data_IF_880948273979
#
_entry.id   IF_880948273979
#
_cell.length_a   1.000
_cell.length_b   1.000
_cell.length_c   1.000
_cell.angle_alpha   90.00
_cell.angle_beta   90.00
_cell.angle_gamma   90.00
#
_symmetry.space_group_name_H-M   'P 1'
#
loop_
_entity.id
_entity.type
_entity.pdbx_description
1 polymer ?
#
# COMPACT_ATOMS: atom_id res chain seq x y z
N UNK A 1 0.83 -18.40 10.64
CA UNK A 1 -0.12 -18.77 10.83
C UNK A 1 -0.75 -19.21 9.70
N UNK A 2 -1.46 -20.28 9.01
CA UNK A 2 -2.01 -21.13 8.11
C UNK A 2 -3.31 -19.35 7.50
N UNK A 3 -3.33 -19.73 6.26
CA UNK A 3 -4.21 -18.55 5.56
C UNK A 3 -5.22 -18.17 6.09
N UNK A 4 -5.77 -19.44 5.99
CA UNK A 4 -7.86 -19.66 6.81
C UNK A 4 -7.77 -19.04 8.21
N UNK A 5 -6.73 -19.23 8.61
CA UNK A 5 -6.97 -18.36 10.00
C UNK A 5 -6.77 -17.07 9.93
N UNK A 6 -6.29 -16.45 9.43
CA UNK A 6 -5.65 -15.24 9.10
C UNK A 6 -7.44 -13.95 9.13
N UNK A 7 -7.46 -13.54 10.02
CA UNK A 7 -8.41 -12.56 10.08
C UNK A 7 -8.12 -11.13 10.07
N UNK A 8 -8.96 -10.55 9.05
CA UNK A 8 -8.73 -9.25 9.04
C UNK A 8 -8.30 -8.11 10.32
N UNK A 9 -7.82 -7.11 10.19
CA UNK A 9 -7.56 -6.09 11.46
C UNK A 9 -6.63 -7.12 12.54
N UNK A 10 -6.93 -8.54 12.40
CA UNK A 10 -5.70 -9.09 13.56
C UNK A 10 -4.67 -9.90 12.62
N UNK A 11 -4.16 -9.83 11.11
CA UNK A 11 -3.46 -10.66 10.68
C UNK A 11 -2.53 -11.17 11.33
N UNK A 12 -1.49 -10.04 12.05
CA UNK A 12 -0.73 -10.15 13.03
C UNK A 12 0.69 -9.76 11.88
N UNK A 13 1.96 -10.22 12.62
CA UNK A 13 3.33 -10.83 11.06
C UNK A 13 3.90 -8.82 10.96
N UNK A 14 3.37 -8.00 11.43
CA UNK A 14 4.03 -6.35 11.82
C UNK A 14 4.73 -6.61 12.74
N UNK A 15 5.97 -5.76 11.91
CA UNK A 15 7.33 -5.47 13.34
C UNK A 15 7.33 -3.93 12.90
N UNK A 16 7.96 -3.22 14.30
CA UNK A 16 8.46 -1.88 13.93
C UNK A 16 9.02 -1.09 14.98
N UNK A 17 10.02 -0.34 14.84
CA UNK A 17 10.81 0.94 15.98
C UNK A 17 10.46 2.17 15.90
N UNK A 18 10.10 3.26 16.73
CA UNK A 18 10.23 4.20 16.59
C UNK A 18 11.71 4.68 16.85
N UNK A 19 11.87 4.97 15.66
CA UNK A 19 13.25 5.65 15.43
C UNK A 19 13.73 6.99 14.65
N UNK A 20 15.14 7.03 15.00
CA UNK A 20 15.75 7.87 13.86
C UNK A 20 17.26 7.36 13.78
N UNK A 21 17.27 6.29 14.04
CA UNK A 21 18.86 5.20 13.49
C UNK A 21 18.27 4.49 12.46
N UNK A 22 19.00 4.58 11.70
CA UNK A 22 18.55 3.55 9.88
C UNK A 22 19.20 1.86 10.64
N UNK A 23 20.14 1.79 11.45
CA UNK A 23 20.21 0.72 11.97
C UNK A 23 19.08 -0.09 12.88
N UNK A 24 18.77 0.81 13.55
CA UNK A 24 17.40 -0.10 14.19
C UNK A 24 16.34 -0.43 13.23
N UNK A 25 16.13 0.76 12.11
CA UNK A 25 15.42 0.09 10.93
C UNK A 25 15.55 -1.34 10.19
N UNK A 26 17.00 -1.40 10.19
CA UNK A 26 17.64 -2.96 9.07
C UNK A 26 17.77 -3.64 10.36
N UNK A 27 17.07 -3.37 11.71
CA UNK A 27 17.36 -4.64 12.46
C UNK A 27 15.83 -5.51 12.39
N UNK A 28 14.98 -4.16 12.41
CA UNK A 28 13.63 -4.56 12.32
C UNK A 28 13.29 -5.17 11.09
N UNK A 29 13.44 -5.10 10.24
CA UNK A 29 13.36 -5.29 8.40
C UNK A 29 14.09 -6.93 8.61
N UNK A 30 15.43 -7.13 9.16
CA UNK A 30 15.72 -8.58 9.25
C UNK A 30 14.91 -9.68 10.11
N UNK A 31 13.98 -8.90 11.02
CA UNK A 31 13.73 -9.50 12.33
C UNK A 31 11.94 -9.98 11.31
N UNK A 32 11.59 -8.97 10.83
CA UNK A 32 10.25 -8.96 9.70
C UNK A 32 10.85 -10.30 8.64
N UNK A 33 11.62 -10.20 8.18
CA UNK A 33 12.43 -10.83 6.70
C UNK A 33 12.47 -13.08 7.52
N UNK A 34 13.13 -12.56 7.95
CA UNK A 34 13.32 -14.09 9.68
C UNK A 34 12.17 -14.44 9.62
N UNK A 35 10.98 -14.03 10.23
CA UNK A 35 9.64 -14.63 10.34
C UNK A 35 8.32 -14.52 9.88
N UNK A 36 8.78 -14.07 8.45
CA UNK A 36 8.07 -14.66 7.36
C UNK A 36 8.71 -15.15 5.80
N UNK A 37 7.94 -15.83 5.43
CA UNK A 37 7.93 -16.36 4.03
C UNK A 37 7.73 -16.10 2.86
N UNK A 38 6.77 -15.12 2.57
CA UNK A 38 6.53 -14.53 1.94
C UNK A 38 5.33 -15.66 0.66
N UNK A 39 5.07 -16.71 1.41
CA UNK A 39 4.19 -18.01 0.71
C UNK A 39 2.68 -17.44 0.82
N UNK A 40 2.16 -16.17 0.97
CA UNK A 40 0.57 -16.07 1.24
C UNK A 40 0.57 -15.11 0.44
N UNK A 41 -0.10 -14.77 -0.37
CA UNK A 41 0.12 -13.91 -1.46
C UNK A 41 -0.77 -12.69 -1.04
N UNK A 42 -2.08 -12.31 -0.80
CA UNK A 42 -2.57 -11.65 -0.62
C UNK A 42 -1.75 -10.74 1.07
N UNK A 43 -1.35 -9.35 0.66
CA UNK A 43 -1.05 -9.27 1.91
C UNK A 43 -1.84 -8.50 2.84
N UNK A 44 -1.12 -7.80 4.91
CA UNK A 44 -2.27 -6.76 5.36
C UNK A 44 -1.22 -5.67 5.32
N UNK A 45 -1.77 -5.32 4.17
CA UNK A 45 -1.40 -3.82 4.07
C UNK A 45 -1.54 -2.46 4.78
N UNK A 46 -2.95 -2.77 5.03
CA UNK A 46 -3.62 -1.56 5.49
C UNK A 46 -3.43 -1.29 6.99
N UNK A 47 -3.47 -2.78 7.73
CA UNK A 47 -3.22 -3.10 9.15
C UNK A 47 -1.78 -2.53 9.33
N UNK A 48 -0.58 -2.77 8.56
CA UNK A 48 0.68 -2.12 8.66
C UNK A 48 0.74 -0.28 8.48
N UNK A 49 -0.35 0.22 7.68
CA UNK A 49 -0.32 1.61 7.58
C UNK A 49 -0.82 2.11 8.74
N UNK A 50 -1.73 1.56 9.21
CA UNK A 50 -2.19 1.77 10.78
C UNK A 50 -1.71 1.90 12.13
N UNK A 51 -0.76 0.55 12.07
CA UNK A 51 0.04 0.10 13.34
C UNK A 51 1.28 1.35 12.82
N UNK A 52 1.65 1.74 11.47
CA UNK A 52 2.70 3.18 11.26
C UNK A 52 1.85 4.24 12.11
N UNK A 53 1.33 4.17 11.86
CA UNK A 53 0.21 6.13 12.20
C UNK A 53 -0.15 5.88 13.84
N UNK A 54 -0.09 4.79 14.35
CA UNK A 54 -0.34 4.60 15.71
C UNK A 54 1.16 4.90 16.62
N UNK A 55 2.06 4.63 16.14
CA UNK A 55 3.30 4.39 16.23
C UNK A 55 3.98 6.05 15.91
N UNK A 56 3.56 6.76 15.11
CA UNK A 56 4.01 7.79 15.07
C UNK A 56 2.86 8.74 14.46
N UNK A 57 1.91 9.25 15.93
CA UNK A 57 0.44 10.19 15.18
C UNK A 57 0.91 11.49 15.06
N UNK A 58 2.01 11.86 15.46
CA UNK A 58 2.44 13.52 14.47
C UNK A 58 3.47 13.08 13.62
N UNK A 59 3.79 12.15 12.82
CA UNK A 59 4.53 12.39 11.97
C UNK A 59 3.94 12.43 10.01
N UNK A 60 4.17 13.49 9.46
CA UNK A 60 4.02 13.91 8.51
C UNK A 60 3.92 13.11 7.58
N UNK A 61 4.78 12.67 6.92
CA UNK A 61 5.27 11.64 5.98
C UNK A 61 5.15 10.02 6.41
N UNK A 62 3.72 9.68 5.51
CA UNK A 62 3.47 8.13 5.34
C UNK A 62 4.14 7.93 4.09
N UNK A 63 5.02 6.75 3.96
CA UNK A 63 5.20 5.79 2.90
C UNK A 63 4.76 4.79 2.87
N UNK A 64 4.18 3.73 2.31
CA UNK A 64 3.74 2.53 1.91
C UNK A 64 4.63 2.33 0.88
N UNK A 65 5.79 1.26 1.22
CA UNK A 65 6.34 0.45 0.42
C UNK A 65 6.08 -0.99 -0.19
N UNK A 66 5.12 -1.54 -1.35
CA UNK A 66 4.57 -2.45 -1.66
C UNK A 66 5.64 -3.69 -3.03
N UNK A 67 4.91 -4.60 -2.88
CA UNK A 67 5.10 -5.54 -4.13
C UNK A 67 3.92 -5.01 -5.16
N UNK A 68 3.99 -4.74 -6.39
CA UNK A 68 3.11 -4.69 -7.00
C UNK A 68 2.23 -5.95 -7.72
N UNK A 69 2.68 -7.36 -7.27
CA UNK A 69 2.00 -8.21 -7.38
C UNK A 69 1.24 -8.92 -6.11
N UNK A 70 1.40 -8.57 -4.87
CA UNK A 70 -0.03 -8.51 -4.17
C UNK A 70 -0.52 -7.78 -3.87
N UNK A 71 -1.89 -8.24 -3.93
CA UNK A 71 -3.22 -7.34 -3.32
C UNK A 71 -3.72 -7.20 -2.08
N UNK A 72 -3.59 -6.44 -1.28
CA UNK A 72 -3.80 -6.25 0.17
C UNK A 72 -5.19 -7.02 0.33
N UNK A 73 -5.05 -8.01 1.33
CA UNK A 73 -6.50 -8.64 1.96
C UNK A 73 -7.45 -7.38 2.57
N UNK A 74 -6.65 -6.42 3.11
CA UNK A 74 -7.53 -5.88 4.30
C UNK A 74 -8.08 -4.01 3.78
N UNK A 75 -8.01 -4.12 2.87
CA UNK A 75 -8.88 -2.67 1.88
C UNK A 75 -9.88 -2.22 2.51
N UNK A 76 -11.15 -3.28 3.23
CA UNK A 76 -11.79 -2.62 4.13
C UNK A 76 -11.68 -2.09 5.05
N UNK A 77 -10.55 -1.61 5.57
CA UNK A 77 -10.10 -1.26 6.88
C UNK A 77 -9.59 0.13 6.09
N UNK A 78 -9.45 0.35 4.78
CA UNK A 78 -8.82 1.59 4.37
C UNK A 78 -9.76 3.12 4.76
N UNK A 79 -10.69 2.89 5.11
CA UNK A 79 -11.88 4.09 5.77
C UNK A 79 -11.02 4.45 7.09
N UNK A 80 -10.14 3.47 7.69
CA UNK A 80 -10.02 4.46 9.09
C UNK A 80 -8.74 4.86 8.69
N UNK A 81 -7.53 5.08 7.59
CA UNK A 81 -6.57 5.75 7.40
C UNK A 81 -6.82 7.27 7.14
N UNK A 82 -6.20 7.89 8.08
CA UNK A 82 -6.65 9.33 8.33
C UNK A 82 -5.53 10.44 7.71
N UNK A 83 -4.58 9.61 7.10
CA UNK A 83 -2.91 10.34 6.57
C UNK A 83 -3.38 10.24 5.01
N UNK A 84 -2.41 10.99 4.13
CA UNK A 84 -1.95 10.89 2.98
C UNK A 84 -0.84 9.82 2.97
N UNK A 85 -1.32 8.86 1.87
CA UNK A 85 -0.26 8.04 1.90
C UNK A 85 0.53 7.53 0.46
N UNK A 86 2.02 8.01 0.70
CA UNK A 86 3.11 7.93 -0.77
C UNK A 86 3.34 6.30 -0.36
N UNK A 87 2.32 5.89 -1.77
CA UNK A 87 2.47 4.48 -2.41
C UNK A 87 3.77 4.03 -2.89
N UNK A 88 5.13 3.41 -2.95
CA UNK A 88 6.22 3.22 -3.67
C UNK A 88 5.48 1.91 -4.08
N UNK A 89 6.04 1.24 -5.48
CA UNK A 89 5.69 0.26 -5.69
C UNK A 89 7.03 -0.25 -7.18
N UNK A 90 7.14 -1.22 -7.17
CA UNK A 90 8.01 -1.80 -8.37
C UNK A 90 6.77 -2.17 -9.49
N UNK A 91 6.85 -1.76 -10.56
CA UNK A 91 6.09 -2.33 -11.57
C UNK A 91 7.32 -3.16 -12.32
N UNK A 92 7.05 -4.14 -12.90
CA UNK A 92 8.07 -4.84 -13.50
C UNK A 92 7.79 -4.28 -15.09
N UNK A 93 8.80 -3.91 -15.71
CA UNK A 93 8.28 -3.34 -17.74
C UNK A 93 7.30 -4.28 -17.82
N UNK A 94 6.52 -3.66 -18.41
CA UNK A 94 5.12 -3.82 -19.08
C UNK A 94 4.41 -4.77 -18.05
N UNK A 95 4.07 -4.61 -16.76
CA UNK A 95 3.21 -4.97 -16.17
C UNK A 95 2.33 -3.70 -15.27
N UNK A 96 0.62 -3.62 -15.50
CA UNK A 96 -0.19 -3.08 -15.04
C UNK A 96 0.04 -2.87 -13.23
N UNK A 97 0.34 -1.42 -12.70
CA UNK A 97 0.00 -1.17 -11.30
C UNK A 97 -1.30 -2.09 -10.89
N UNK A 98 -0.95 -2.31 -9.47
CA UNK A 98 -2.33 -3.00 -8.37
C UNK A 98 -3.04 -1.44 -8.53
N UNK A 99 -4.47 -2.09 -9.17
CA UNK A 99 -5.50 -0.94 -8.86
C UNK A 99 -5.58 -0.45 -6.99
N UNK A 100 -5.58 -1.76 -6.31
CA UNK A 100 -5.56 -1.66 -4.92
C UNK A 100 -4.57 -0.55 -4.23
N UNK A 101 -3.12 -0.41 -5.28
CA UNK A 101 -2.25 -0.04 -4.65
C UNK A 101 -2.46 1.84 -5.15
N UNK A 102 -2.86 1.90 -5.85
CA UNK A 102 -3.68 2.92 -6.82
C UNK A 102 -4.89 3.39 -6.10
N UNK A 103 -5.61 2.65 -5.88
CA UNK A 103 -6.73 3.25 -4.86
C UNK A 103 -6.09 3.83 -3.38
N UNK A 104 -5.18 2.88 -2.61
CA UNK A 104 -4.79 3.19 -1.11
C UNK A 104 -4.19 4.80 -1.22
N UNK A 105 -3.08 5.10 -2.85
CA UNK A 105 -2.66 6.44 -2.90
C UNK A 105 -4.03 7.41 -2.55
N UNK A 106 -4.88 7.27 -3.98
CA UNK A 106 -6.46 7.92 -4.33
C UNK A 106 -7.21 8.36 -3.09
N UNK A 107 -7.50 7.37 -2.12
CA UNK A 107 -8.31 7.57 -0.70
C UNK A 107 -7.95 8.32 -0.04
N UNK A 108 -6.62 7.79 0.29
CA UNK A 108 -6.15 8.58 1.42
C UNK A 108 -5.36 9.95 1.15
N UNK A 109 -5.55 10.64 -0.50
CA UNK A 109 -5.14 11.68 -0.68
C UNK A 109 -3.46 11.69 -0.88
N UNK A 110 -3.24 10.77 -1.03
CA UNK A 110 -1.41 10.54 -1.11
C UNK A 110 -1.20 10.40 -2.63
N UNK A 111 -0.07 9.73 -3.06
CA UNK A 111 0.41 9.83 -4.68
C UNK A 111 1.03 8.19 -4.23
N UNK A 112 0.90 7.79 -5.79
CA UNK A 112 1.57 6.53 -5.98
C UNK A 112 3.00 6.67 -6.81
N UNK A 113 4.12 5.95 -6.53
CA UNK A 113 5.47 6.45 -7.38
C UNK A 113 6.06 4.71 -7.90
N UNK A 114 6.19 4.80 -8.96
CA UNK A 114 6.70 3.81 -9.93
C UNK A 114 8.17 3.64 -9.72
N UNK A 115 8.82 2.98 -10.38
CA UNK A 115 10.33 3.34 -11.18
C UNK A 115 10.48 4.38 -12.43
N UNK A 116 9.18 4.38 -13.01
CA UNK A 116 9.13 4.81 -14.01
C UNK A 116 8.13 6.78 -14.49
N UNK A 117 8.03 6.54 -13.39
CA UNK A 117 6.32 7.58 -13.07
C UNK A 117 5.87 7.72 -11.57
N UNK A 118 5.94 9.30 -11.59
CA UNK A 118 5.26 9.74 -10.10
C UNK A 118 3.60 10.54 -10.45
N UNK A 119 2.75 9.22 -10.11
CA UNK A 119 1.46 9.66 -10.18
C UNK A 119 0.73 10.49 -8.96
N UNK A 120 0.81 11.58 -8.90
CA UNK A 120 0.30 12.30 -8.24
C UNK A 120 -1.27 12.96 -8.59
N UNK A 121 -1.93 13.98 -7.76
CA UNK A 121 -3.31 14.06 -7.76
C UNK A 121 -4.50 13.14 -7.98
N UNK A 122 -4.18 11.93 -7.60
CA UNK A 122 -5.07 10.66 -7.76
C UNK A 122 -6.17 10.86 -7.37
N UNK A 123 -6.59 11.92 -6.35
CA UNK A 123 -7.69 11.70 -5.94
C UNK A 123 -8.95 13.23 -6.68
N UNK A 124 -7.99 13.83 -7.49
CA UNK A 124 -9.25 15.11 -8.57
C UNK A 124 -9.42 14.52 -9.75
N UNK A 125 -8.77 13.36 -10.49
CA UNK A 125 -9.86 12.56 -11.27
C UNK A 125 -11.57 12.52 -10.85
N UNK A 126 -12.30 12.40 -11.39
CA UNK A 126 -13.83 12.57 -11.24
C UNK A 126 -14.02 10.71 -11.43
N UNK A 127 -15.38 10.83 -10.74
CA UNK A 127 -15.43 9.31 -11.07
C UNK A 127 -16.56 8.76 -11.88
N UNK A 128 -16.39 7.71 -12.70
CA UNK A 128 -16.08 7.60 -14.31
C UNK A 128 -14.76 7.97 -14.99
N UNK A 129 -13.90 8.99 -14.49
CA UNK A 129 -12.82 9.42 -14.86
C UNK A 129 -11.72 8.57 -14.92
N UNK A 130 -10.95 8.53 -15.97
CA UNK A 130 -9.70 7.79 -16.83
C UNK A 130 -8.12 8.16 -16.56
N UNK A 131 -7.05 7.84 -16.06
CA UNK A 131 -6.50 7.75 -15.95
C UNK A 131 -5.01 6.65 -16.73
N UNK A 132 -4.08 6.52 -17.81
CA UNK A 132 -3.16 6.55 -18.21
C UNK A 132 -1.75 6.21 -17.63
N UNK A 133 -1.40 5.17 -17.16
CA UNK A 133 -0.46 4.61 -16.24
C UNK A 133 0.23 3.83 -16.95
N UNK A 134 1.96 3.94 -17.53
CA UNK A 134 2.77 2.73 -18.30
C UNK A 134 2.04 1.89 -19.04
N UNK A 135 0.96 2.79 -19.81
CA UNK A 135 0.16 2.52 -20.94
C UNK A 135 -1.18 1.35 -20.89
N UNK A 136 -1.55 1.24 -19.60
CA UNK A 136 -2.61 0.46 -19.05
C UNK A 136 -3.69 1.62 -18.80
N UNK A 137 -4.94 1.82 -19.08
CA UNK A 137 -5.66 2.68 -18.14
C UNK A 137 -6.75 2.18 -17.26
N UNK A 138 -7.02 3.43 -16.29
CA UNK A 138 -7.67 3.09 -15.29
C UNK A 138 -8.89 3.87 -15.32
N UNK A 139 -9.96 3.43 -14.46
CA UNK A 139 -11.38 4.00 -14.33
C UNK A 139 -11.04 4.27 -12.94
N UNK A 140 -11.90 5.60 -12.32
CA UNK A 140 -12.38 6.10 -10.89
C UNK A 140 -13.27 5.44 -10.63
N UNK A 141 -13.57 4.62 -9.73
CA UNK A 141 -14.82 4.09 -9.57
C UNK A 141 -15.55 4.80 -7.85
N UNK A 142 -16.39 4.69 -7.48
CA UNK A 142 -16.85 5.15 -6.06
C UNK A 142 -15.93 4.35 -5.04
N UNK A 143 -15.86 3.06 -5.59
CA UNK A 143 -14.83 2.59 -4.66
C UNK A 143 -13.54 2.66 -4.51
N UNK A 144 -12.70 3.25 -5.45
CA UNK A 144 -11.04 3.03 -5.98
C UNK A 144 -11.38 3.01 -7.30
N UNK A 145 -10.28 2.37 -8.05
CA UNK A 145 -9.35 2.63 -9.39
C UNK A 145 -10.02 0.81 -9.76
N UNK A 146 -10.50 0.59 -11.01
CA UNK A 146 -10.12 -0.67 -11.56
C UNK A 146 -9.25 -0.43 -13.01
N UNK A 147 -8.49 -1.27 -13.33
CA UNK A 147 -8.46 -1.43 -14.63
C UNK A 147 -9.08 -1.94 -15.92
N UNK A 148 -9.25 -1.22 -17.03
CA UNK A 148 -10.00 -1.37 -17.98
C UNK A 148 -9.57 -1.90 -19.44
N UNK A 149 -8.40 -1.29 -19.53
CA UNK A 149 -7.69 -1.75 -20.18
C UNK A 149 -6.24 -2.14 -20.25
#
# INVERSE_FOLDING_TARGET
MPDSLKVIGSTGGIYGTPTTDLNSVLAVMQTAMKNGNGGDIPENDIEAILYGIAQCPNCSNLIHIADNQATPRDMVLLPYVNKPVKVITCQLNSTPVNPALLTIAAQTGGSLHTLEQDIINLSSIPVNGTIVIGGYTYQRTTNGYIRIR
#
